data_IF_092172072998
#
_entry.id   IF_092172072998
#
_cell.length_a   1.000
_cell.length_b   1.000
_cell.length_c   1.000
_cell.angle_alpha   90.00
_cell.angle_beta   90.00
_cell.angle_gamma   90.00
#
_symmetry.space_group_name_H-M   'P 1'
#
loop_
_entity.id
_entity.type
_entity.pdbx_description
1 polymer ?
#
# COMPACT_ATOMS: atom_id res chain seq x y z
N UNK A 1 -56.52 49.75 -23.01
CA UNK A 1 -55.76 49.45 -24.68
C UNK A 1 -54.54 48.93 -24.28
N UNK A 2 -54.40 47.55 -25.51
CA UNK A 2 -53.20 46.90 -25.53
C UNK A 2 -52.45 46.00 -24.56
N UNK A 3 -52.83 45.27 -24.63
CA UNK A 3 -52.01 44.31 -25.63
C UNK A 3 -50.64 43.80 -25.43
N UNK A 4 -50.43 42.84 -24.54
CA UNK A 4 -48.84 41.84 -24.67
C UNK A 4 -48.28 40.80 -24.03
N UNK A 5 -47.85 40.01 -25.62
CA UNK A 5 -48.18 38.50 -25.53
C UNK A 5 -46.96 38.04 -24.94
N UNK A 6 -46.93 36.69 -24.15
CA UNK A 6 -46.04 35.47 -24.30
C UNK A 6 -43.93 36.63 -23.84
N UNK A 7 -43.88 35.33 -23.05
CA UNK A 7 -43.09 34.33 -23.14
C UNK A 7 -42.58 33.42 -22.31
N UNK A 8 -42.83 32.25 -22.01
CA UNK A 8 -42.70 30.94 -21.60
C UNK A 8 -40.63 30.90 -20.77
N UNK A 9 -40.56 30.76 -19.50
CA UNK A 9 -39.25 30.75 -19.26
C UNK A 9 -39.60 29.62 -18.25
N UNK A 10 -39.37 28.38 -18.83
CA UNK A 10 -39.25 27.07 -17.63
C UNK A 10 -38.10 27.17 -17.18
N UNK A 11 -37.72 27.19 -15.47
CA UNK A 11 -36.81 27.29 -14.75
C UNK A 11 -36.81 25.54 -14.66
N UNK A 12 -35.92 25.08 -15.24
CA UNK A 12 -36.12 23.60 -14.32
C UNK A 12 -34.65 23.03 -13.42
N UNK A 13 -35.06 22.79 -12.18
CA UNK A 13 -34.12 22.55 -11.15
C UNK A 13 -33.80 21.15 -11.06
N UNK A 14 -32.56 21.24 -11.15
CA UNK A 14 -31.97 19.69 -10.44
C UNK A 14 -32.44 18.52 -10.73
N UNK A 15 -31.24 17.89 -11.44
CA UNK A 15 -30.63 16.46 -10.83
C UNK A 15 -28.95 17.09 -10.62
N UNK A 16 -28.91 16.31 -9.56
CA UNK A 16 -27.32 16.67 -8.90
C UNK A 16 -26.84 15.15 -9.81
N UNK A 17 -26.43 15.30 -11.02
CA UNK A 17 -25.44 14.45 -11.94
C UNK A 17 -23.94 14.37 -10.64
N UNK A 18 -23.93 12.73 -9.52
CA UNK A 18 -22.80 12.39 -9.15
C UNK A 18 -21.47 13.22 -10.20
N UNK A 19 -20.41 13.19 -9.37
CA UNK A 19 -19.44 13.58 -10.21
C UNK A 19 -18.21 12.27 -10.05
N UNK A 20 -19.07 11.46 -11.16
CA UNK A 20 -18.37 10.17 -11.02
C UNK A 20 -16.57 10.77 -11.62
N UNK A 21 -15.86 10.77 -10.52
CA UNK A 21 -14.20 10.87 -10.58
C UNK A 21 -14.12 9.09 -11.14
N UNK A 22 -13.77 8.63 -12.39
CA UNK A 22 -14.14 7.34 -12.99
C UNK A 22 -14.68 7.32 -14.12
N UNK A 23 -14.31 8.08 -15.22
CA UNK A 23 -14.82 7.36 -16.64
C UNK A 23 -13.88 6.16 -16.64
N UNK A 24 -14.46 5.14 -16.38
CA UNK A 24 -14.26 3.57 -17.16
C UNK A 24 -15.00 2.70 -15.90
N UNK A 25 -15.48 1.05 -16.16
CA UNK A 25 -16.11 -0.11 -15.86
C UNK A 25 -17.60 0.24 -15.68
N UNK A 26 -17.82 0.60 -17.09
CA UNK A 26 -19.06 -0.23 -17.77
C UNK A 26 -18.83 -1.07 -18.34
N UNK A 27 -17.86 -1.40 -18.47
CA UNK A 27 -17.26 -2.66 -19.37
C UNK A 27 -15.70 -3.22 -18.28
N UNK A 28 -16.25 -4.55 -17.63
CA UNK A 28 -14.53 -5.08 -16.76
C UNK A 28 -13.59 -5.20 -17.99
N UNK A 29 -13.76 -4.37 -19.04
CA UNK A 29 -12.37 -5.12 -20.05
C UNK A 29 -10.67 -4.76 -19.06
N UNK A 30 -11.06 -3.65 -18.09
CA UNK A 30 -9.62 -3.60 -17.11
C UNK A 30 -9.02 -5.01 -16.14
N UNK A 31 -10.09 -5.83 -15.93
CA UNK A 31 -9.83 -6.56 -15.08
C UNK A 31 -9.53 -7.85 -16.56
N UNK A 32 -8.03 -8.39 -15.99
CA UNK A 32 -7.93 -8.86 -17.29
C UNK A 32 -7.78 -10.58 -16.47
N UNK A 33 -9.01 -10.53 -15.84
CA UNK A 33 -9.40 -12.68 -15.46
C UNK A 33 -10.40 -12.31 -16.40
N UNK A 34 -10.78 -11.68 -17.50
CA UNK A 34 -11.65 -12.23 -18.90
C UNK A 34 -11.40 -11.70 -20.06
N UNK A 35 -10.45 -10.93 -20.31
CA UNK A 35 -9.88 -11.09 -21.71
C UNK A 35 -8.73 -12.73 -21.33
N UNK A 36 -9.09 -13.32 -22.55
CA UNK A 36 -8.40 -14.26 -23.71
C UNK A 36 -7.07 -13.46 -24.86
N UNK A 37 -6.89 -12.07 -24.41
CA UNK A 37 -5.81 -12.21 -25.38
C UNK A 37 -4.52 -12.90 -24.61
N UNK A 38 -4.32 -13.44 -25.61
CA UNK A 38 -2.71 -13.90 -25.66
C UNK A 38 -1.91 -12.97 -25.73
N UNK A 39 -1.19 -12.38 -24.78
CA UNK A 39 -0.39 -11.13 -24.61
C UNK A 39 1.52 -11.69 -24.88
N UNK A 40 1.33 -11.10 -25.95
CA UNK A 40 2.86 -12.15 -26.64
C UNK A 40 4.42 -11.37 -25.41
N UNK A 41 3.67 -10.30 -24.95
CA UNK A 41 4.24 -9.81 -23.93
C UNK A 41 4.44 -9.71 -22.91
N UNK A 42 3.34 -10.43 -21.88
CA UNK A 42 3.36 -11.23 -20.69
C UNK A 42 4.76 -11.48 -20.55
N UNK A 43 5.70 -11.31 -19.58
CA UNK A 43 7.14 -12.10 -19.48
C UNK A 43 6.55 -13.11 -18.45
N UNK A 44 6.06 -13.19 -17.58
CA UNK A 44 5.89 -14.15 -16.98
C UNK A 44 4.33 -14.51 -16.73
N UNK A 45 3.81 -15.95 -17.06
CA UNK A 45 2.81 -16.65 -16.68
C UNK A 45 3.17 -17.82 -16.13
N UNK A 46 2.48 -18.25 -14.80
CA UNK A 46 3.01 -19.85 -13.95
C UNK A 46 4.32 -19.88 -13.69
N UNK A 47 5.52 -18.95 -13.75
CA UNK A 47 6.45 -18.85 -12.85
C UNK A 47 6.25 -18.82 -11.88
N UNK A 48 7.28 -19.46 -10.55
CA UNK A 48 7.01 -19.60 -8.87
C UNK A 48 8.42 -18.95 -8.63
N UNK A 49 8.49 -18.52 -7.37
CA UNK A 49 10.03 -17.95 -6.50
C UNK A 49 9.47 -18.28 -5.72
N UNK A 50 10.41 -18.80 -4.82
CA UNK A 50 10.21 -18.93 -3.28
C UNK A 50 11.47 -18.11 -2.31
N UNK A 51 11.05 -17.39 -1.35
CA UNK A 51 11.90 -16.49 -0.12
C UNK A 51 11.61 -16.97 0.83
N UNK A 52 12.46 -18.31 1.22
CA UNK A 52 13.03 -19.08 2.56
C UNK A 52 11.49 -19.24 3.35
N UNK A 53 11.43 -18.60 4.61
CA UNK A 53 10.51 -18.60 5.37
C UNK A 53 8.85 -17.82 4.93
N UNK A 54 9.25 -16.84 4.11
CA UNK A 54 8.10 -15.89 3.25
C UNK A 54 7.35 -17.33 2.40
N UNK A 55 8.18 -17.74 2.08
CA UNK A 55 7.43 -19.03 1.45
C UNK A 55 7.59 -18.59 -0.28
N UNK A 56 6.23 -19.29 -1.24
CA UNK A 56 6.44 -18.84 -2.82
C UNK A 56 5.68 -18.27 -3.13
N UNK A 57 5.60 -17.40 -3.98
CA UNK A 57 5.08 -16.11 -5.09
C UNK A 57 4.96 -16.80 -6.60
N UNK A 58 3.35 -17.70 -6.99
CA UNK A 58 3.70 -17.72 -7.86
C UNK A 58 2.45 -16.15 -8.68
N UNK A 59 3.37 -16.30 -9.88
CA UNK A 59 2.87 -14.57 -10.56
C UNK A 59 2.17 -14.77 -11.84
N UNK A 60 0.80 -15.22 -11.40
CA UNK A 60 -0.07 -15.27 -12.30
C UNK A 60 -1.02 -14.04 -13.07
N UNK A 61 -2.08 -14.36 -14.13
CA UNK A 61 -2.89 -12.72 -14.34
C UNK A 61 -3.47 -12.16 -13.44
N UNK A 62 -3.41 -12.40 -11.93
CA UNK A 62 -4.40 -11.78 -10.91
C UNK A 62 -3.74 -10.58 -10.84
N UNK A 63 -2.33 -10.95 -10.66
CA UNK A 63 -0.84 -9.95 -10.12
C UNK A 63 -1.06 -8.50 -11.36
N UNK A 64 -1.48 -9.21 -12.60
CA UNK A 64 -1.39 -7.93 -13.83
C UNK A 64 -2.71 -7.38 -13.82
N UNK A 65 -2.70 -6.04 -14.21
CA UNK A 65 -3.27 -5.10 -14.76
C UNK A 65 -3.14 -4.06 -15.88
N UNK A 66 -3.48 -4.46 -17.02
CA UNK A 66 -3.45 -3.55 -18.29
C UNK A 66 -2.98 -1.75 -18.33
N UNK A 67 -3.80 -1.41 -16.99
CA UNK A 67 -3.51 -0.28 -17.04
C UNK A 67 -2.92 0.40 -15.47
N UNK A 68 -2.44 -0.25 -14.53
CA UNK A 68 -2.77 0.06 -13.06
C UNK A 68 -1.44 -0.58 -12.76
N UNK A 69 -1.33 -1.76 -13.38
CA UNK A 69 0.22 -3.05 -13.08
C UNK A 69 0.52 -3.67 -14.45
N UNK A 70 0.78 -2.58 -15.12
CA UNK A 70 1.25 -3.43 -16.29
C UNK A 70 2.87 -4.44 -16.61
N UNK A 71 3.34 -4.23 -15.18
CA UNK A 71 4.12 -5.00 -15.75
C UNK A 71 4.49 -5.91 -14.61
N UNK A 72 4.31 -7.25 -14.85
CA UNK A 72 4.27 -8.37 -14.18
C UNK A 72 5.63 -9.04 -13.22
N UNK A 73 6.02 -8.82 -12.46
CA UNK A 73 7.31 -9.21 -12.08
C UNK A 73 7.37 -9.10 -10.65
N UNK A 74 8.63 -10.13 -10.34
CA UNK A 74 8.93 -10.46 -9.38
C UNK A 74 9.51 -9.56 -8.25
N UNK A 75 8.86 -9.48 -6.89
CA UNK A 75 9.87 -8.76 -5.75
C UNK A 75 11.29 -9.32 -6.38
N UNK A 76 12.19 -7.81 -5.60
CA UNK A 76 13.53 -8.07 -5.36
C UNK A 76 14.12 -9.20 -4.42
N UNK A 77 15.14 -10.45 -4.66
CA UNK A 77 15.59 -10.56 -3.71
C UNK A 77 15.24 -10.46 -2.27
N UNK A 78 15.77 -11.25 -1.36
CA UNK A 78 15.59 -10.63 0.27
C UNK A 78 16.50 -10.05 0.64
N UNK A 79 17.87 -10.42 0.58
CA UNK A 79 19.47 -9.90 0.32
C UNK A 79 19.40 -8.91 -0.30
N UNK A 80 18.47 -8.58 -1.10
CA UNK A 80 18.55 -6.64 -2.16
C UNK A 80 18.04 -5.99 -1.04
N UNK A 81 16.46 -6.45 -0.97
CA UNK A 81 15.85 -5.58 -0.14
C UNK A 81 16.47 -5.17 1.01
N UNK A 82 16.52 -5.85 2.01
CA UNK A 82 17.38 -6.19 3.33
C UNK A 82 16.68 -5.39 4.31
N UNK A 83 15.76 -5.96 4.30
CA UNK A 83 14.32 -5.18 5.30
C UNK A 83 15.29 -5.97 6.57
N UNK A 84 14.99 -4.70 7.67
CA UNK A 84 15.66 -4.28 8.98
C UNK A 84 14.19 -3.99 10.12
N UNK A 85 14.34 -4.63 10.84
CA UNK A 85 13.70 -4.77 12.39
C UNK A 85 14.36 -3.84 12.88
N UNK A 86 14.06 -2.35 13.52
CA UNK A 86 14.57 -1.67 14.60
C UNK A 86 13.56 -1.50 15.71
N UNK A 87 14.52 -2.07 16.62
CA UNK A 87 13.25 -1.87 17.95
C UNK A 87 13.89 -0.98 18.75
N UNK A 88 12.46 0.21 19.10
CA UNK A 88 12.70 0.96 19.99
C UNK A 88 11.94 1.01 20.53
N UNK A 89 12.60 0.85 22.57
CA UNK A 89 11.71 1.13 23.73
C UNK A 89 11.62 2.10 24.61
N UNK A 90 11.07 2.60 25.92
CA UNK A 90 11.45 3.46 26.60
C UNK A 90 12.61 3.14 27.12
N UNK A 91 13.25 2.16 27.33
CA UNK A 91 14.93 1.87 27.79
C UNK A 91 15.75 2.54 26.75
N UNK A 92 15.58 2.34 25.32
CA UNK A 92 16.54 2.57 24.44
C UNK A 92 15.95 3.46 23.57
N UNK A 93 15.66 4.49 23.88
CA UNK A 93 14.44 5.80 23.16
C UNK A 93 15.69 6.35 22.07
N UNK A 94 17.14 5.77 22.13
CA UNK A 94 17.53 6.64 21.15
C UNK A 94 18.97 5.79 20.29
N UNK A 95 19.05 4.70 21.13
CA UNK A 95 19.91 3.79 20.11
C UNK A 95 18.85 2.47 20.06
N UNK A 96 18.01 2.31 18.45
CA UNK A 96 17.36 0.90 18.20
C UNK A 96 18.19 -0.07 18.38
N UNK A 97 17.47 -1.11 19.09
CA UNK A 97 18.13 -2.78 18.86
C UNK A 97 17.64 -3.69 17.96
N UNK A 98 18.49 -3.63 16.89
CA UNK A 98 18.18 -4.86 15.63
C UNK A 98 17.81 -5.55 16.04
N UNK A 99 16.60 -6.72 15.55
CA UNK A 99 15.78 -7.56 15.51
C UNK A 99 15.57 -8.37 14.36
N UNK A 100 15.75 -9.37 14.60
CA UNK A 100 15.39 -10.83 13.58
C UNK A 100 14.00 -11.29 14.21
N UNK A 101 13.42 -11.81 12.55
CA UNK A 101 11.98 -12.52 13.03
C UNK A 101 12.17 -14.11 13.31
N UNK A 102 13.18 -13.82 14.58
CA UNK A 102 13.10 -15.38 15.47
C UNK A 102 13.20 -14.90 16.98
N UNK A 103 12.56 -16.34 17.29
CA UNK A 103 12.68 -16.45 19.51
C UNK A 103 13.78 -15.91 19.78
N UNK A 104 14.85 -16.12 19.51
CA UNK A 104 16.08 -16.31 19.75
C UNK A 104 16.42 -14.75 20.15
N UNK A 105 16.38 -13.57 18.98
CA UNK A 105 16.41 -12.71 18.80
C UNK A 105 15.19 -11.39 19.35
N UNK A 106 14.14 -12.30 19.84
CA UNK A 106 12.85 -11.54 19.89
C UNK A 106 13.22 -11.52 21.84
N UNK A 107 13.82 -12.56 22.51
CA UNK A 107 13.42 -12.92 23.63
C UNK A 107 14.75 -12.02 24.58
N UNK A 108 15.64 -11.96 23.59
CA UNK A 108 17.37 -10.90 24.24
C UNK A 108 16.63 -9.57 24.00
N UNK A 109 16.21 -9.14 23.26
CA UNK A 109 15.56 -7.26 23.05
C UNK A 109 14.71 -7.04 23.92
N UNK A 110 14.84 -5.71 24.15
CA UNK A 110 13.80 -4.69 25.25
C UNK A 110 12.06 -5.39 25.02
N UNK A 111 11.95 -6.12 23.89
CA UNK A 111 10.71 -6.48 23.45
C UNK A 111 9.56 -6.46 24.71
N UNK A 112 8.57 -5.97 25.00
CA UNK A 112 7.46 -6.22 26.37
C UNK A 112 6.55 -6.76 25.47
N UNK A 113 5.82 -7.91 25.55
CA UNK A 113 5.01 -8.60 24.83
C UNK A 113 3.50 -8.32 25.55
N UNK A 114 3.55 -7.49 26.99
CA UNK A 114 2.35 -7.11 27.25
C UNK A 114 2.15 -5.73 26.93
N UNK A 115 2.88 -5.00 26.25
CA UNK A 115 3.10 -3.60 25.44
C UNK A 115 2.34 -3.41 24.30
N UNK A 116 2.19 -2.27 23.73
CA UNK A 116 1.19 -2.41 22.49
C UNK A 116 2.45 -2.33 22.12
N UNK A 117 2.44 -2.90 20.70
CA UNK A 117 3.72 -2.44 19.70
C UNK A 117 3.30 -2.17 18.45
N UNK A 118 3.75 -1.06 18.18
CA UNK A 118 3.70 -0.28 16.75
C UNK A 118 5.01 -0.51 15.94
N UNK A 119 4.38 -0.31 14.32
CA UNK A 119 5.23 -0.74 13.23
C UNK A 119 5.00 1.08 12.60
N UNK A 120 6.46 1.23 12.42
CA UNK A 120 6.79 2.66 11.30
C UNK A 120 7.31 1.51 9.91
N UNK A 121 6.73 1.78 8.84
CA UNK A 121 7.24 1.61 7.79
C UNK A 121 7.17 2.36 6.64
N UNK A 122 8.47 2.70 6.67
CA UNK A 122 8.79 3.79 5.23
C UNK A 122 8.65 3.64 4.28
N UNK A 123 8.69 4.89 3.15
CA UNK A 123 8.01 4.22 1.63
C UNK A 123 8.98 4.80 0.52
N UNK A 124 8.83 6.01 -0.61
CA UNK A 124 9.07 6.45 -1.14
C UNK A 124 10.28 6.86 -1.16
N UNK A 125 11.38 6.54 -1.23
CA UNK A 125 12.82 7.35 -1.41
C UNK A 125 13.30 7.51 -0.01
N UNK A 126 12.31 6.75 1.22
CA UNK A 126 12.83 7.38 2.41
C UNK A 126 14.03 6.15 3.13
N UNK A 127 14.30 6.62 4.28
CA UNK A 127 15.09 5.50 4.84
C UNK A 127 14.89 5.69 6.41
N UNK A 128 15.09 4.30 7.25
CA UNK A 128 14.70 4.34 8.40
C UNK A 128 15.70 5.90 9.13
N UNK A 129 16.86 6.71 8.71
CA UNK A 129 17.16 7.94 9.03
C UNK A 129 16.10 9.15 8.38
N UNK A 130 15.33 9.30 8.12
CA UNK A 130 14.43 10.36 7.89
C UNK A 130 13.81 10.74 8.71
N UNK A 131 13.86 12.20 9.14
CA UNK A 131 13.61 13.03 10.14
C UNK A 131 11.69 12.24 10.52
N UNK A 132 10.81 12.09 9.86
CA UNK A 132 9.55 11.80 10.10
C UNK A 132 9.35 10.37 10.87
N UNK A 133 10.55 10.07 10.23
CA UNK A 133 10.01 8.29 11.02
C UNK A 133 10.83 7.97 12.90
N UNK A 134 12.07 9.56 12.89
CA UNK A 134 12.60 9.79 14.55
C UNK A 134 11.77 10.50 15.20
N UNK A 135 11.05 11.15 14.41
CA UNK A 135 9.80 12.55 14.68
C UNK A 135 8.48 10.97 15.47
N UNK A 136 7.99 10.37 14.82
CA UNK A 136 7.03 9.24 15.28
C UNK A 136 7.29 8.79 16.28
N UNK A 137 8.80 7.44 16.16
CA UNK A 137 9.24 7.54 17.32
C UNK A 137 9.51 7.92 18.42
N UNK A 138 9.84 8.87 18.83
CA UNK A 138 9.88 9.90 19.42
C UNK A 138 8.47 9.98 20.34
N UNK A 139 7.75 10.22 19.59
CA UNK A 139 6.05 10.79 20.13
C UNK A 139 5.76 9.83 20.91
N UNK A 140 5.80 8.69 20.14
CA UNK A 140 5.07 7.09 20.56
C UNK A 140 5.96 6.49 21.69
N UNK A 141 7.01 7.07 22.14
CA UNK A 141 7.97 6.56 23.17
C UNK A 141 7.88 7.53 24.28
N UNK A 142 7.41 8.94 24.06
CA UNK A 142 7.42 9.97 25.22
C UNK A 142 5.95 10.11 25.37
N UNK A 143 5.11 10.70 24.50
CA UNK A 143 3.66 10.85 25.01
C UNK A 143 2.66 9.51 25.08
N UNK A 144 2.82 8.67 24.73
CA UNK A 144 1.85 7.89 25.02
C UNK A 144 2.26 7.09 26.25
N UNK A 145 1.32 7.77 27.37
CA UNK A 145 1.12 6.83 28.56
C UNK A 145 -0.05 6.24 28.76
N UNK A 146 0.41 4.82 28.63
CA UNK A 146 -0.93 3.96 28.66
C UNK A 146 -0.33 2.92 29.67
#
# INVERSE_FOLDING_TARGET
MMVGTRARVTSVLLFSGIACAGILDNFNWARSDRIEVNLPWLPFENETRCYDELGCLNITRTWYHLINRPFNVFPLPRSVINTRFILYTRLNPSDGQLIRANNQSIERSNLDIKKKTKFIIHGFIDTPLSNWVSTEIFYFIKTLNY
#
